data_IF_702665107907
#
_entry.id   IF_702665107907
#
_cell.length_a   1.000
_cell.length_b   1.000
_cell.length_c   1.000
_cell.angle_alpha   90.00
_cell.angle_beta   90.00
_cell.angle_gamma   90.00
#
_symmetry.space_group_name_H-M   'P 1'
#
loop_
_entity.id
_entity.type
_entity.pdbx_description
1 polymer ?
#
# COMPACT_ATOMS: atom_id res chain seq x y z
N UNK A 1 -4.49 -4.83 -22.98
CA UNK A 1 -4.81 -5.11 -21.67
C UNK A 1 -5.00 -3.84 -21.03
N UNK A 2 -5.91 -3.56 -19.90
CA UNK A 2 -5.96 -2.51 -18.93
C UNK A 2 -5.87 -2.65 -17.65
N UNK A 3 -5.55 -1.79 -16.70
CA UNK A 3 -5.52 -2.36 -15.46
C UNK A 3 -6.32 -2.37 -14.82
N UNK A 4 -7.74 -2.51 -15.19
CA UNK A 4 -9.06 -2.74 -14.31
C UNK A 4 -9.18 -4.35 -14.63
N UNK A 5 -8.79 -4.58 -15.65
CA UNK A 5 -8.72 -6.15 -16.29
C UNK A 5 -7.80 -7.21 -15.27
N UNK A 6 -6.48 -6.38 -14.67
CA UNK A 6 -5.47 -7.57 -14.08
C UNK A 6 -5.68 -7.30 -12.90
N UNK A 7 -5.94 -5.86 -12.45
CA UNK A 7 -5.40 -4.99 -10.59
C UNK A 7 -6.55 -5.93 -9.88
N UNK A 8 -6.00 -6.03 -8.58
CA UNK A 8 -6.83 -6.92 -7.41
C UNK A 8 -7.96 -5.68 -6.61
N UNK A 9 -9.35 -6.26 -6.90
CA UNK A 9 -10.23 -5.31 -6.38
C UNK A 9 -10.35 -5.53 -4.93
N UNK A 10 -9.80 -6.72 -4.10
CA UNK A 10 -9.94 -6.80 -2.71
C UNK A 10 -8.63 -6.13 -2.37
N UNK A 11 -8.90 -4.77 -2.29
CA UNK A 11 -7.85 -3.70 -1.61
C UNK A 11 -8.03 -3.99 0.13
N UNK A 12 -6.87 -4.22 0.30
CA UNK A 12 -6.63 -3.80 2.43
C UNK A 12 -6.13 -2.79 2.42
N UNK A 13 -6.78 -1.78 2.59
CA UNK A 13 -6.82 -0.43 2.99
C UNK A 13 -7.16 -0.10 4.59
N UNK A 14 -6.29 0.80 5.46
CA UNK A 14 -6.62 1.68 6.51
C UNK A 14 -6.87 2.81 6.81
N UNK A 15 -8.17 3.39 7.55
CA UNK A 15 -8.39 4.98 7.39
C UNK A 15 -7.55 5.45 7.92
N UNK A 16 -7.67 6.76 7.91
CA UNK A 16 -6.22 7.89 8.27
C UNK A 16 -6.31 8.18 9.44
N UNK A 17 -7.81 8.09 10.33
CA UNK A 17 -7.91 7.60 11.61
C UNK A 17 -7.48 6.83 13.32
N UNK A 18 -6.54 6.06 12.15
CA UNK A 18 -6.16 4.78 12.67
C UNK A 18 -4.41 5.37 12.87
N UNK A 19 -4.04 3.89 13.68
CA UNK A 19 -2.66 4.05 14.91
C UNK A 19 -1.88 2.86 13.95
N UNK A 20 -0.48 3.10 14.13
CA UNK A 20 0.60 2.28 13.54
C UNK A 20 0.49 1.14 13.57
N UNK A 21 -0.38 0.96 15.09
CA UNK A 21 -0.10 -0.22 15.58
C UNK A 21 -1.48 -1.29 14.52
N UNK A 22 -2.75 -1.08 13.91
CA UNK A 22 -3.36 -1.12 13.02
C UNK A 22 -2.23 -1.68 11.58
N UNK A 23 -1.00 -0.68 11.46
CA UNK A 23 -0.36 -1.47 10.19
C UNK A 23 0.51 -2.63 10.15
N UNK A 24 0.99 -2.66 11.37
CA UNK A 24 1.59 -3.82 12.17
C UNK A 24 1.13 -4.97 11.58
N UNK A 25 -0.50 -5.10 12.70
CA UNK A 25 -1.41 -6.00 12.91
C UNK A 25 -1.81 -6.52 11.12
N UNK A 26 -2.25 -5.64 10.47
CA UNK A 26 -2.66 -6.14 9.37
C UNK A 26 -1.51 -6.45 8.05
N UNK A 27 -0.29 -6.04 8.09
CA UNK A 27 0.83 -6.56 7.34
C UNK A 27 1.49 -7.74 7.62
N UNK A 28 1.19 -8.22 9.30
CA UNK A 28 1.43 -9.30 9.09
C UNK A 28 0.26 -10.31 9.28
N UNK A 29 -0.80 -9.99 9.33
CA UNK A 29 -2.10 -10.60 8.99
C UNK A 29 -2.37 -11.63 7.83
N UNK A 30 -1.93 -10.19 6.68
CA UNK A 30 -2.73 -10.26 5.39
C UNK A 30 -1.15 -10.62 4.86
N UNK A 31 0.03 -10.60 5.40
CA UNK A 31 1.63 -10.54 4.61
C UNK A 31 1.83 -9.62 3.40
N UNK A 32 1.52 -8.39 3.85
CA UNK A 32 1.48 -8.05 2.80
C UNK A 32 2.34 -6.06 2.98
N UNK A 33 2.99 -5.70 2.40
CA UNK A 33 4.08 -4.77 2.46
C UNK A 33 3.47 -2.92 2.13
N UNK A 34 2.73 -2.89 1.43
CA UNK A 34 2.23 -1.81 0.90
C UNK A 34 0.47 -1.78 1.95
N UNK A 35 0.34 -0.77 2.45
CA UNK A 35 -1.04 -0.26 2.58
C UNK A 35 -1.62 1.10 2.42
N UNK A 36 -2.40 0.99 1.40
CA UNK A 36 -3.42 2.29 0.73
C UNK A 36 -4.11 3.06 2.35
N UNK A 37 -4.13 4.37 2.39
CA UNK A 37 -4.39 4.97 3.51
C UNK A 37 -5.73 5.82 2.93
N UNK A 38 -6.80 5.80 3.71
CA UNK A 38 -7.84 6.95 3.09
C UNK A 38 -8.86 7.06 3.72
N UNK A 39 -9.76 8.18 3.66
CA UNK A 39 -10.48 9.18 4.74
C UNK A 39 -11.85 8.26 4.51
N UNK A 40 -13.10 8.75 5.41
CA UNK A 40 -14.11 8.32 5.66
C UNK A 40 -15.15 8.37 4.70
N UNK A 41 -14.34 9.06 3.18
CA UNK A 41 -15.08 8.79 2.13
C UNK A 41 -14.78 7.67 1.13
N UNK A 42 -13.32 7.37 1.22
CA UNK A 42 -12.81 6.17 0.73
C UNK A 42 -11.82 6.38 -0.47
N UNK A 43 -11.19 7.85 -0.23
CA UNK A 43 -10.33 9.28 -0.77
C UNK A 43 -9.21 8.65 -0.44
N UNK A 44 -8.01 8.29 -1.45
CA UNK A 44 -6.91 8.19 -1.16
C UNK A 44 -6.19 9.56 -0.08
N UNK A 45 -5.70 8.89 0.84
CA UNK A 45 -5.18 10.12 1.19
C UNK A 45 -3.41 9.62 1.00
N UNK A 46 -2.73 8.50 1.10
CA UNK A 46 -1.59 7.97 1.63
C UNK A 46 -0.95 6.98 1.26
N UNK A 47 0.20 6.10 1.38
CA UNK A 47 -0.14 5.01 1.50
C UNK A 47 1.48 4.67 2.56
N UNK A 48 1.57 3.53 3.20
CA UNK A 48 2.30 3.17 4.04
C UNK A 48 2.77 1.94 3.85
N UNK A 49 4.02 1.85 3.64
CA UNK A 49 5.24 0.92 3.52
C UNK A 49 5.67 -0.21 4.75
N UNK A 50 5.86 -1.26 4.51
CA UNK A 50 6.63 -1.91 5.89
C UNK A 50 8.12 -1.37 6.53
N UNK A 51 9.18 -0.85 5.03
CA UNK A 51 9.83 0.15 5.52
C UNK A 51 9.33 0.99 6.52
N UNK A 52 8.35 1.45 6.01
CA UNK A 52 7.71 3.34 7.01
C UNK A 52 7.22 2.49 8.20
N UNK A 53 7.01 1.40 8.60
CA UNK A 53 6.73 1.04 9.80
C UNK A 53 7.61 0.14 10.62
N UNK A 54 9.16 -0.17 9.81
CA UNK A 54 10.21 -0.42 10.42
C UNK A 54 10.74 0.56 10.63
N UNK A 55 11.00 1.91 10.28
CA UNK A 55 11.46 3.23 10.62
C UNK A 55 10.93 3.44 12.00
N UNK A 56 9.89 3.45 11.62
CA UNK A 56 8.53 3.72 12.91
C UNK A 56 9.03 3.32 14.45
N UNK A 57 9.05 2.18 14.30
CA UNK A 57 9.30 1.02 15.19
C UNK A 57 10.71 1.24 15.67
N UNK A 58 11.94 1.27 14.90
CA UNK A 58 13.11 1.22 15.22
C UNK A 58 14.18 2.47 15.55
N UNK A 59 13.26 3.92 15.46
CA UNK A 59 13.85 4.63 15.63
C UNK A 59 13.53 5.22 17.34
N UNK A 60 12.36 4.74 17.98
CA UNK A 60 12.20 4.62 19.53
C UNK A 60 12.55 3.67 20.44
N UNK A 61 12.18 2.34 19.84
CA UNK A 61 11.94 1.21 21.10
C UNK A 61 12.63 -0.16 20.08
N UNK A 62 13.94 0.06 19.48
CA UNK A 62 14.85 -1.14 18.52
C UNK A 62 14.78 -2.48 19.63
N UNK A 63 15.32 -2.19 20.89
CA UNK A 63 15.13 -3.61 21.66
C UNK A 63 14.11 -3.98 22.92
N UNK A 64 13.06 -2.77 22.07
CA UNK A 64 12.28 -3.22 23.38
C UNK A 64 11.48 -4.53 23.25
N UNK A 65 11.16 -4.88 24.44
CA UNK A 65 9.95 -6.35 24.18
C UNK A 65 8.58 -5.93 23.18
N UNK A 66 8.40 -7.14 22.62
CA UNK A 66 7.25 -6.48 21.75
C UNK A 66 5.96 -6.15 22.51
N UNK A 67 5.43 -6.22 23.49
CA UNK A 67 4.55 -5.32 24.23
C UNK A 67 4.70 -4.02 24.28
N UNK A 68 6.26 -3.75 24.49
CA UNK A 68 5.99 -2.22 24.65
C UNK A 68 6.02 -2.37 23.63
N UNK A 69 6.85 -2.15 22.12
CA UNK A 69 6.98 -1.69 20.95
C UNK A 69 5.08 -1.87 20.25
N UNK A 70 4.52 -2.62 20.54
CA UNK A 70 3.02 -2.68 20.34
C UNK A 70 2.36 -1.41 21.11
N UNK A 71 2.68 -1.30 22.06
CA UNK A 71 2.09 -0.12 22.84
C UNK A 71 2.77 1.30 22.48
N UNK A 72 3.68 1.32 21.65
CA UNK A 72 4.66 2.40 21.30
C UNK A 72 3.69 3.13 20.12
N UNK A 73 3.57 1.97 18.70
CA UNK A 73 2.91 1.72 17.59
C UNK A 73 1.37 2.48 18.02
N UNK A 74 0.83 2.31 19.02
CA UNK A 74 -0.72 2.46 19.40
C UNK A 74 -0.79 3.72 19.63
N UNK A 75 0.49 4.42 19.78
CA UNK A 75 0.22 6.09 20.31
C UNK A 75 0.52 6.92 18.87
N UNK A 76 1.17 6.20 17.94
CA UNK A 76 1.62 6.89 16.75
C UNK A 76 0.44 6.92 15.59
N UNK A 77 -0.20 8.49 15.19
CA UNK A 77 -1.34 8.33 14.21
C UNK A 77 -0.25 8.10 12.79
N UNK A 78 -1.55 7.29 12.24
CA UNK A 78 -0.91 6.79 10.46
C UNK A 78 -0.37 8.21 9.95
N UNK A 79 -1.63 9.04 10.22
CA UNK A 79 -0.83 10.46 9.28
C UNK A 79 0.09 10.38 9.40
N UNK A 80 0.96 10.45 10.75
CA UNK A 80 1.98 11.54 10.96
C UNK A 80 3.05 10.76 10.31
N UNK A 81 3.04 9.39 9.58
CA UNK A 81 4.03 8.28 8.88
C UNK A 81 3.96 8.00 7.36
N UNK A 82 2.81 7.96 7.33
CA UNK A 82 2.15 7.78 5.86
C UNK A 82 3.26 8.60 4.53
N UNK A 83 3.29 8.31 3.37
CA UNK A 83 3.36 9.39 2.76
C UNK A 83 2.13 9.48 1.90
N UNK A 84 1.71 11.22 1.22
CA UNK A 84 0.96 11.70 0.56
C UNK A 84 1.74 12.19 -0.59
N UNK A 85 2.69 11.73 -1.42
CA UNK A 85 2.79 11.82 -2.54
C UNK A 85 2.91 10.57 -2.65
N UNK A 86 1.84 10.09 -3.49
CA UNK A 86 1.43 8.16 -3.96
C UNK A 86 1.35 8.72 -5.43
N UNK A 87 1.94 7.75 -6.11
CA UNK A 87 1.75 7.38 -7.49
C UNK A 87 0.49 6.54 -7.54
N UNK A 88 -0.10 6.70 -8.03
CA UNK A 88 -1.41 6.11 -8.56
C UNK A 88 -1.34 5.91 -10.01
N UNK A 89 -2.60 5.17 -10.40
CA UNK A 89 -2.88 4.85 -11.92
C UNK A 89 -4.45 4.67 -12.22
N UNK A 90 -5.12 5.11 -13.05
CA UNK A 90 -6.46 4.97 -13.64
C UNK A 90 -7.21 3.37 -13.73
N UNK A 91 -8.26 3.08 -13.86
CA UNK A 91 -8.57 1.69 -14.11
C UNK A 91 -8.39 1.50 -15.75
N UNK A 92 -8.49 2.83 -16.54
CA UNK A 92 -8.85 2.46 -17.88
C UNK A 92 -7.13 2.94 -18.45
N UNK A 93 -6.19 3.15 -17.44
CA UNK A 93 -4.50 2.89 -18.34
C UNK A 93 -4.59 2.12 -18.43
N UNK A 94 -3.40 1.78 -19.75
CA UNK A 94 -2.49 0.31 -20.60
C UNK A 94 -2.00 -0.16 -19.01
N UNK A 95 -1.91 -2.06 -18.95
CA UNK A 95 -1.17 -2.14 -18.17
C UNK A 95 0.30 -2.07 -18.30
N UNK A 96 0.71 -1.51 -19.98
CA UNK A 96 2.06 -1.34 -19.63
C UNK A 96 2.55 0.18 -19.05
N UNK A 97 1.68 1.27 -19.06
CA UNK A 97 1.68 2.18 -18.47
C UNK A 97 2.13 2.57 -16.74
N UNK A 98 1.10 1.07 -16.14
CA UNK A 98 1.41 0.95 -14.90
C UNK A 98 2.53 0.33 -14.58
N UNK A 99 3.64 -0.53 -15.30
CA UNK A 99 4.58 -1.22 -15.67
C UNK A 99 5.63 -0.28 -15.96
N UNK A 100 5.58 0.36 -16.37
CA UNK A 100 6.77 1.90 -16.42
C UNK A 100 6.57 2.64 -15.25
N UNK A 101 6.00 3.11 -14.92
CA UNK A 101 5.62 3.58 -14.08
C UNK A 101 6.52 2.81 -12.51
N UNK A 102 6.14 1.75 -12.72
CA UNK A 102 6.78 0.97 -11.34
C UNK A 102 7.97 0.71 -11.64
N UNK A 103 8.69 0.51 -12.80
CA UNK A 103 9.76 0.43 -13.29
C UNK A 103 10.65 1.87 -13.12
N UNK A 104 10.33 3.15 -13.59
CA UNK A 104 10.75 4.20 -13.44
C UNK A 104 10.85 4.59 -12.02
N UNK A 105 10.07 4.40 -11.46
CA UNK A 105 9.98 4.83 -9.46
C UNK A 105 10.75 3.56 -8.83
N UNK A 106 10.63 2.52 -9.62
CA UNK A 106 11.10 1.64 -8.02
C UNK A 106 10.56 1.04 -7.32
N UNK A 107 9.21 1.19 -8.05
CA UNK A 107 7.69 0.39 -6.41
C UNK A 107 7.19 -0.27 -7.04
N UNK A 108 7.21 -1.22 -6.03
CA UNK A 108 6.47 -2.73 -6.30
C UNK A 108 5.03 -2.30 -6.55
N UNK A 109 3.78 -1.68 -6.14
CA UNK A 109 2.84 -1.35 -6.56
C UNK A 109 2.33 -0.08 -6.98
N UNK A 110 0.93 0.12 -7.34
CA UNK A 110 0.16 1.26 -7.61
C UNK A 110 -1.02 1.18 -7.44
N UNK A 111 -1.80 2.02 -6.15
CA UNK A 111 -3.21 2.09 -5.64
C UNK A 111 -3.90 2.69 -7.06
N UNK A 112 -5.04 2.07 -7.43
CA UNK A 112 -5.61 2.18 -8.92
C UNK A 112 -6.97 2.87 -7.99
N UNK A 113 -7.04 4.49 -8.96
CA UNK A 113 -8.18 4.80 -8.47
C UNK A 113 -8.54 6.20 -9.48
N UNK A 114 -10.20 6.02 -9.06
CA UNK A 114 -11.19 6.48 -9.99
C UNK A 114 -11.74 7.92 -9.42
N UNK A 115 -11.72 8.47 -9.81
CA UNK A 115 -12.62 10.03 -9.14
C UNK A 115 -12.12 9.92 -7.22
N UNK A 116 -10.76 9.87 -7.88
CA UNK A 116 -10.19 10.42 -6.07
C UNK A 116 -10.60 8.88 -5.27
N UNK A 117 -11.13 8.26 -5.57
CA UNK A 117 -11.44 6.94 -4.84
C UNK A 117 -10.49 5.85 -5.10
N UNK A 118 -10.13 5.16 -4.08
CA UNK A 118 -9.62 3.75 -4.07
C UNK A 118 -10.56 2.37 -4.41
N UNK A 119 -10.13 1.69 -5.45
CA UNK A 119 -10.82 1.12 -5.94
C UNK A 119 -10.06 -0.19 -6.77
N UNK A 120 -8.91 0.19 -6.35
CA UNK A 120 -8.01 -1.78 -6.37
C UNK A 120 -6.68 -1.45 -6.34
N UNK A 121 -5.94 -1.86 -6.41
CA UNK A 121 -4.17 -2.06 -6.33
C UNK A 121 -3.63 -2.85 -7.34
N UNK A 122 -2.74 -2.35 -8.14
CA UNK A 122 -1.89 -3.16 -9.26
C UNK A 122 -0.20 -3.43 -8.64
N UNK A 123 0.00 -4.88 -8.72
CA UNK A 123 1.09 -5.15 -7.98
C UNK A 123 2.26 -5.68 -8.94
N UNK A 124 3.62 -5.47 -8.63
CA UNK A 124 4.84 -6.57 -9.31
C UNK A 124 4.05 -7.97 -9.70
N UNK A 125 3.35 -8.74 -9.04
CA UNK A 125 2.33 -10.15 -8.62
C UNK A 125 1.47 -10.04 -9.76
N UNK A 126 0.83 -8.79 -9.78
CA UNK A 126 -0.39 -9.29 -11.02
C UNK A 126 0.37 -9.30 -12.44
N UNK A 127 1.72 -8.70 -12.45
CA UNK A 127 2.16 -8.77 -13.85
C UNK A 127 2.76 -9.45 -13.91
N UNK A 128 3.51 -10.02 -12.79
CA UNK A 128 4.07 -11.91 -13.35
C UNK A 128 2.76 -12.78 -13.29
N UNK A 129 1.79 -12.55 -13.32
CA UNK A 129 0.68 -12.95 -13.33
C UNK A 129 0.52 -13.25 -14.94
N UNK A 130 0.47 -11.80 -15.51
CA UNK A 130 0.42 -11.68 -16.88
C UNK A 130 1.17 -12.38 -17.45
N UNK A 131 2.61 -12.10 -16.92
CA UNK A 131 3.43 -12.83 -18.06
C UNK A 131 3.15 -14.00 -18.28
N UNK A 132 3.06 -14.95 -16.94
CA UNK A 132 2.85 -16.21 -17.06
C UNK A 132 1.81 -16.99 -17.90
N UNK A 133 0.69 -15.87 -18.47
CA UNK A 133 0.22 -16.22 -19.51
C UNK A 133 0.15 -15.96 -21.00
N UNK A 134 1.56 -15.65 -20.88
CA UNK A 134 2.38 -15.35 -22.71
C UNK A 134 2.51 -16.13 -22.98
N UNK A 135 2.30 -16.72 -24.16
CA UNK A 135 2.86 -17.96 -25.35
C UNK A 135 4.07 -17.60 -26.04
N UNK A 136 4.86 -18.36 -25.77
CA UNK A 136 6.48 -18.37 -26.35
C UNK A 136 6.40 -18.12 -27.71
#
# INVERSE_FOLDING_TARGET
>A
MLVRDCMTTKVFSLRLDKKMIAVDELMQWARIRHIPVVDQQGTLAGIISHRDLLHAAISAVADAPAAERKRYLGTIPIAKVMRTEVHTVSPDAPVREAAQRMRASKIGCLPVVAEGKLIGIISEFDLLGIVEQLKD
#
